data_IF_109181044969
#
_entry.id   IF_109181044969
#
_cell.length_a   1.000
_cell.length_b   1.000
_cell.length_c   1.000
_cell.angle_alpha   90.00
_cell.angle_beta   90.00
_cell.angle_gamma   90.00
#
_symmetry.space_group_name_H-M   'P 1'
#
loop_
_entity.id
_entity.type
_entity.pdbx_description
1 polymer ?
#
# COMPACT_ATOMS: atom_id res chain seq x y z
N UNK A 1 -5.85 31.06 -1.51
CA UNK A 1 -4.95 30.20 -0.86
C UNK A 1 -5.78 28.90 -0.20
N UNK A 2 -5.91 28.09 -0.41
CA UNK A 2 -7.02 27.13 -0.07
C UNK A 2 -6.49 26.24 1.06
N UNK A 3 -6.63 26.58 2.39
CA UNK A 3 -6.44 26.18 3.32
C UNK A 3 -6.12 24.41 2.94
N UNK A 4 -5.15 23.83 3.02
CA UNK A 4 -4.89 22.02 3.24
C UNK A 4 -4.78 21.70 4.68
N UNK A 5 -6.54 21.54 4.98
CA UNK A 5 -6.66 21.22 6.01
C UNK A 5 -6.53 19.37 6.32
N UNK A 6 -5.42 18.88 7.14
CA UNK A 6 -4.67 18.10 7.49
C UNK A 6 -5.88 17.52 7.74
N UNK A 7 -6.55 16.41 6.86
CA UNK A 7 -7.84 15.20 6.91
C UNK A 7 -7.39 14.07 8.07
N UNK A 8 -6.03 13.97 8.08
CA UNK A 8 -6.03 12.67 9.48
C UNK A 8 -4.76 13.81 10.42
N UNK A 9 -5.61 13.03 11.59
CA UNK A 9 -4.21 12.88 12.65
C UNK A 9 -3.13 12.01 12.45
N UNK A 10 -3.37 11.34 12.20
CA UNK A 10 -2.47 10.27 12.85
C UNK A 10 -2.08 9.24 11.59
N UNK A 11 -0.53 8.75 11.71
CA UNK A 11 -0.12 8.56 10.41
C UNK A 11 -0.60 7.13 10.06
N UNK A 12 -0.82 6.26 8.73
CA UNK A 12 -1.05 5.20 8.56
C UNK A 12 0.43 4.46 8.42
N UNK A 13 0.52 3.32 8.59
CA UNK A 13 1.44 2.28 8.50
C UNK A 13 0.74 1.06 7.37
N UNK A 14 1.39 1.55 5.75
CA UNK A 14 1.01 0.24 5.09
C UNK A 14 1.91 -1.15 5.51
N UNK A 15 1.12 -2.22 5.62
CA UNK A 15 1.48 -3.56 5.84
C UNK A 15 2.57 -4.41 4.83
N UNK A 16 3.50 -4.93 4.94
CA UNK A 16 4.54 -5.37 3.82
C UNK A 16 3.86 -6.87 3.59
N UNK A 17 3.01 -7.19 4.79
CA UNK A 17 2.60 -8.51 4.26
C UNK A 17 1.23 -8.47 5.49
N UNK A 18 -0.01 -8.79 4.95
CA UNK A 18 -1.35 -9.17 5.46
C UNK A 18 -0.78 -9.37 7.31
N UNK A 19 -2.10 -9.12 7.91
CA UNK A 19 -2.08 -9.72 9.17
C UNK A 19 -2.97 -10.60 9.49
N UNK A 20 -3.26 -12.03 9.60
CA UNK A 20 -4.38 -12.69 9.71
C UNK A 20 -5.18 -11.86 11.17
N UNK A 21 -6.16 -12.03 11.46
CA UNK A 21 -7.32 -11.28 12.36
C UNK A 21 -8.21 -11.82 12.00
N UNK A 22 -9.05 -12.00 13.57
CA UNK A 22 -10.78 -12.43 13.70
C UNK A 22 -11.42 -11.22 14.24
N UNK A 23 -12.70 -10.58 13.38
CA UNK A 23 -13.49 -10.08 13.94
C UNK A 23 -14.81 -10.78 14.51
N UNK A 24 -15.35 -10.18 15.75
CA UNK A 24 -16.54 -10.49 16.12
C UNK A 24 -17.57 -9.60 15.88
N UNK A 25 -18.87 -9.33 15.87
CA UNK A 25 -19.73 -8.13 15.65
C UNK A 25 -19.98 -7.89 16.73
N UNK A 26 -19.55 -6.64 17.81
CA UNK A 26 -19.98 -6.53 19.33
C UNK A 26 -21.38 -5.88 19.32
N UNK A 27 -21.65 -4.83 18.15
CA UNK A 27 -22.87 -4.37 18.17
C UNK A 27 -23.70 -4.05 17.28
N UNK A 28 -24.48 -3.73 16.65
CA UNK A 28 -25.54 -2.95 15.47
C UNK A 28 -26.19 -1.65 15.92
N UNK A 29 -26.02 -0.57 15.29
CA UNK A 29 -26.77 0.77 15.78
C UNK A 29 -26.79 0.66 17.56
N UNK A 30 -25.53 0.49 18.03
CA UNK A 30 -25.12 0.55 19.35
C UNK A 30 -26.25 -0.32 19.80
N UNK A 31 -26.44 -1.08 19.61
CA UNK A 31 -27.28 -2.01 21.04
C UNK A 31 -26.25 -3.48 20.19
N UNK A 32 -25.69 -3.89 21.85
CA UNK A 32 -24.75 -5.15 22.03
C UNK A 32 -25.53 -6.27 21.27
N UNK A 33 -24.89 -6.94 20.75
CA UNK A 33 -25.58 -8.20 20.23
C UNK A 33 -24.74 -9.52 20.48
N UNK A 34 -25.64 -10.61 20.74
CA UNK A 34 -24.30 -11.53 21.13
C UNK A 34 -24.55 -12.54 19.78
N UNK A 35 -23.35 -12.19 19.21
CA UNK A 35 -23.43 -13.06 17.44
C UNK A 35 -22.38 -14.31 17.92
N UNK A 36 -22.42 -15.58 17.87
CA UNK A 36 -21.18 -16.56 18.44
C UNK A 36 -20.19 -16.61 16.77
N UNK A 37 -20.27 -15.96 15.87
CA UNK A 37 -19.71 -16.00 14.75
C UNK A 37 -18.36 -15.35 14.37
N UNK A 38 -17.70 -15.78 14.26
CA UNK A 38 -15.98 -15.55 13.62
C UNK A 38 -15.76 -14.81 12.49
N UNK A 39 -15.64 -14.12 12.15
CA UNK A 39 -15.45 -13.68 11.12
C UNK A 39 -13.58 -13.18 10.56
N UNK A 40 -13.06 -13.95 9.82
CA UNK A 40 -11.77 -14.00 9.19
C UNK A 40 -11.69 -12.82 8.71
N UNK A 41 -10.46 -12.05 9.22
CA UNK A 41 -10.35 -10.56 8.13
C UNK A 41 -9.08 -10.75 8.26
N UNK A 42 -8.41 -10.06 7.12
CA UNK A 42 -6.98 -9.45 6.82
C UNK A 42 -6.62 -8.28 7.17
N UNK A 43 -5.81 -7.63 7.85
CA UNK A 43 -5.17 -6.52 8.64
C UNK A 43 -4.20 -5.65 6.67
N UNK A 44 -4.67 -4.96 6.42
CA UNK A 44 -3.83 -4.32 5.38
C UNK A 44 -3.27 -3.11 5.87
N UNK A 45 -3.66 -1.96 6.31
CA UNK A 45 -2.80 -1.35 7.24
C UNK A 45 -3.47 -0.86 8.33
N UNK A 46 -2.47 -0.01 9.19
CA UNK A 46 -2.72 0.10 10.66
C UNK A 46 -2.62 1.53 10.67
N UNK A 47 -3.20 2.35 12.14
CA UNK A 47 -2.50 3.76 12.31
C UNK A 47 -3.44 3.27 13.92
N UNK A 48 -2.68 4.45 15.08
CA UNK A 48 -3.52 4.59 15.79
C UNK A 48 -4.87 4.99 15.55
N UNK A 49 -5.27 5.23 14.91
CA UNK A 49 -6.70 5.51 14.61
C UNK A 49 -7.80 4.97 13.72
N UNK A 50 -7.11 3.75 13.26
CA UNK A 50 -8.04 2.78 12.65
C UNK A 50 -7.17 2.01 11.96
N UNK A 51 -7.90 1.40 11.14
CA UNK A 51 -7.29 0.02 10.39
C UNK A 51 -7.94 0.10 9.02
N UNK A 52 -7.11 -0.63 7.97
CA UNK A 52 -7.77 -1.01 6.68
C UNK A 52 -8.09 -2.48 6.22
N UNK A 53 -9.03 -3.29 6.55
CA UNK A 53 -9.27 -4.50 6.40
C UNK A 53 -9.72 -5.17 5.27
N UNK A 54 -9.65 -6.31 5.06
CA UNK A 54 -10.53 -6.89 3.47
C UNK A 54 -11.27 -8.55 4.56
N UNK A 55 -12.25 -7.95 4.41
CA UNK A 55 -13.40 -8.98 4.31
C UNK A 55 -14.12 -9.75 3.67
N UNK A 56 -14.69 -11.27 3.44
CA UNK A 56 -15.68 -11.47 2.48
C UNK A 56 -16.59 -11.05 2.16
N UNK A 57 -16.98 -10.90 3.54
CA UNK A 57 -18.74 -10.34 4.09
C UNK A 57 -18.67 -9.35 3.75
N UNK A 58 -20.41 -9.04 3.09
CA UNK A 58 -20.91 -7.80 2.93
C UNK A 58 -21.08 -7.36 3.92
N UNK A 59 -20.61 -6.15 4.96
CA UNK A 59 -21.03 -5.34 5.89
C UNK A 59 -21.33 -4.13 5.71
N UNK A 60 -22.88 -3.99 6.36
CA UNK A 60 -23.01 -2.21 6.14
C UNK A 60 -22.25 -1.15 6.73
N UNK A 61 -21.91 -0.24 6.56
CA UNK A 61 -20.94 0.94 6.88
C UNK A 61 -21.85 1.55 8.09
N UNK A 62 -21.00 2.11 8.95
CA UNK A 62 -21.71 3.32 10.21
C UNK A 62 -22.15 2.59 11.22
N UNK A 63 -23.22 1.40 10.87
CA UNK A 63 -23.84 1.05 12.05
C UNK A 63 -22.91 -0.30 13.26
N UNK A 64 -22.40 -0.94 12.43
CA UNK A 64 -21.73 -1.87 13.17
C UNK A 64 -20.35 -1.60 13.54
N UNK A 65 -20.14 -2.02 14.65
CA UNK A 65 -19.11 -2.39 15.40
C UNK A 65 -18.49 -3.72 15.44
N UNK A 66 -17.34 -3.95 15.83
CA UNK A 66 -16.45 -5.07 15.49
C UNK A 66 -15.59 -4.97 16.88
N UNK A 67 -15.13 -6.35 17.18
CA UNK A 67 -14.03 -6.50 18.41
C UNK A 67 -13.30 -7.39 17.43
N UNK A 68 -12.16 -6.82 17.08
CA UNK A 68 -11.16 -7.45 16.38
C UNK A 68 -9.71 -7.81 17.12
N UNK A 69 -9.31 -9.39 16.53
CA UNK A 69 -8.44 -9.78 17.54
C UNK A 69 -7.23 -10.00 16.34
N UNK A 70 -6.09 -9.47 16.67
CA UNK A 70 -5.20 -10.27 16.16
C UNK A 70 -3.82 -10.13 16.47
N UNK A 71 -2.85 -10.74 16.37
CA UNK A 71 -1.25 -10.53 17.03
C UNK A 71 -0.01 -9.47 15.67
N UNK A 72 -0.10 -8.54 16.63
CA UNK A 72 0.95 -7.72 16.30
C UNK A 72 2.34 -7.38 16.75
N UNK A 73 3.59 -7.59 16.08
CA UNK A 73 5.09 -7.18 17.00
C UNK A 73 4.75 -8.07 18.07
N UNK A 74 4.23 -8.92 18.30
CA UNK A 74 4.55 -10.14 19.19
C UNK A 74 3.80 -9.69 20.57
N UNK A 75 2.40 -8.63 20.22
CA UNK A 75 1.93 -8.32 20.90
C UNK A 75 0.55 -8.94 20.84
N UNK A 76 -0.35 -8.89 21.83
CA UNK A 76 -2.00 -9.52 21.00
C UNK A 76 -2.86 -8.63 21.41
N UNK A 77 -3.61 -8.10 20.61
CA UNK A 77 -4.76 -6.80 20.43
C UNK A 77 -6.15 -8.05 20.67
N UNK A 78 -7.17 -6.96 21.29
CA UNK A 78 -8.85 -7.12 20.90
C UNK A 78 -9.01 -6.05 21.21
N UNK A 79 -9.70 -5.23 19.87
CA UNK A 79 -9.97 -4.09 20.34
C UNK A 79 -11.23 -3.79 19.58
N UNK A 80 -12.13 -2.89 19.80
CA UNK A 80 -13.14 -2.40 19.25
C UNK A 80 -12.66 -1.45 18.35
N UNK A 81 -13.81 -1.30 16.90
CA UNK A 81 -13.76 -0.99 15.62
C UNK A 81 -14.65 -0.72 14.89
N UNK A 82 -15.30 0.42 14.38
CA UNK A 82 -16.64 0.86 13.84
C UNK A 82 -16.12 1.11 12.41
N UNK A 83 -17.13 0.01 11.68
CA UNK A 83 -17.07 -0.03 10.09
C UNK A 83 -17.63 1.51 9.51
N UNK A 84 -16.30 2.27 9.21
CA UNK A 84 -16.57 3.85 8.39
C UNK A 84 -17.18 3.63 7.00
N UNK A 85 -16.32 3.23 6.45
CA UNK A 85 -16.29 2.83 4.87
C UNK A 85 -16.35 1.50 4.07
N UNK A 86 -16.54 1.21 3.28
CA UNK A 86 -16.39 0.02 1.97
C UNK A 86 -15.96 0.36 0.92
N UNK A 87 -14.70 -0.01 0.05
CA UNK A 87 -14.61 0.15 -0.59
C UNK A 87 -14.74 -1.35 -1.75
N UNK A 88 -15.79 -1.82 -2.72
CA UNK A 88 -15.90 -3.01 -3.35
C UNK A 88 -14.82 -3.24 -3.99
N UNK A 89 -14.63 -4.41 -4.28
CA UNK A 89 -13.27 -5.20 -4.74
C UNK A 89 -14.27 -6.52 -5.67
N UNK A 90 -13.56 -6.11 -7.29
CA UNK A 90 -14.61 -7.20 -8.28
C UNK A 90 -14.22 -8.45 -7.66
N UNK A 91 -13.32 -8.55 -7.25
CA UNK A 91 -12.79 -10.44 -6.25
C UNK A 91 -13.06 -11.23 -5.57
N UNK A 92 -15.04 -10.12 -4.97
CA UNK A 92 -15.50 -10.66 -4.14
C UNK A 92 -15.24 -10.53 -2.56
N UNK A 93 -14.20 -9.52 -2.64
CA UNK A 93 -13.44 -9.20 -0.84
C UNK A 93 -13.16 -7.99 -0.83
N UNK A 94 -14.44 -7.63 0.33
CA UNK A 94 -14.63 -6.05 -0.13
C UNK A 94 -13.55 -5.82 1.04
N UNK A 95 -12.65 -4.05 0.57
CA UNK A 95 -12.10 -3.82 1.77
C UNK A 95 -12.90 -2.45 2.54
N UNK A 96 -12.69 -2.61 3.70
CA UNK A 96 -13.05 -1.70 4.64
C UNK A 96 -12.05 -1.06 6.32
N UNK A 97 -12.41 0.04 6.09
CA UNK A 97 -12.13 1.17 6.74
C UNK A 97 -12.93 1.51 8.25
N UNK A 98 -11.67 0.74 8.98
CA UNK A 98 -12.32 0.68 10.62
C UNK A 98 -11.67 2.19 11.15
N UNK A 99 -12.48 2.42 12.28
CA UNK A 99 -12.16 3.59 13.01
C UNK A 99 -11.83 2.28 14.31
N UNK A 100 -10.55 2.84 14.73
CA UNK A 100 -10.51 1.91 16.20
C UNK A 100 -11.19 2.87 17.55
N UNK A 101 -12.17 2.75 18.58
CA UNK A 101 -12.10 3.29 19.83
C UNK A 101 -11.31 2.87 20.92
N UNK A 102 -9.95 3.44 20.59
CA UNK A 102 -9.00 3.12 21.77
C UNK A 102 -9.14 3.83 23.36
N UNK A 103 -8.75 3.27 24.13
CA UNK A 103 -8.18 4.30 25.64
C UNK A 103 -6.94 4.33 25.17
N UNK A 104 -6.43 5.38 25.94
CA UNK A 104 -5.65 6.16 26.10
C UNK A 104 -4.23 4.92 26.07
N UNK A 105 -4.31 3.61 27.10
CA UNK A 105 -3.48 2.85 27.07
C UNK A 105 -3.07 2.13 25.65
N UNK A 106 -4.68 1.82 25.14
CA UNK A 106 -4.13 1.28 23.65
C UNK A 106 -3.93 1.57 22.89
N UNK A 107 -4.02 2.98 22.39
CA UNK A 107 -3.44 3.93 21.97
C UNK A 107 -1.75 4.21 21.53
N UNK A 108 -1.64 4.00 23.20
CA UNK A 108 0.30 3.80 23.33
C UNK A 108 0.87 2.47 22.80
N UNK A 109 0.07 1.56 23.68
CA UNK A 109 0.54 0.15 22.58
C UNK A 109 0.80 0.11 21.26
N UNK A 110 -0.22 0.60 20.76
CA UNK A 110 -0.60 0.39 19.08
C UNK A 110 0.67 1.25 18.61
N UNK A 111 0.69 2.84 19.48
CA UNK A 111 1.79 3.41 18.66
C UNK A 111 3.39 2.25 18.92
N UNK A 112 3.28 2.61 19.74
CA UNK A 112 4.65 1.78 20.20
C UNK A 112 4.87 0.44 19.46
N UNK A 113 4.26 -0.83 18.95
CA UNK A 113 4.69 -1.74 17.82
C UNK A 113 4.38 -0.86 16.45
N UNK A 114 3.63 0.17 16.11
CA UNK A 114 3.94 0.88 14.99
C UNK A 114 5.34 1.24 14.47
N UNK A 115 5.85 1.75 15.63
CA UNK A 115 7.06 2.40 15.87
C UNK A 115 8.15 1.15 15.86
N UNK A 116 8.29 0.30 16.07
CA UNK A 116 8.68 -1.53 16.41
C UNK A 116 8.76 -1.64 14.82
N UNK A 117 7.30 -2.18 14.45
CA UNK A 117 7.31 -2.38 12.69
C UNK A 117 7.79 -1.48 11.92
N UNK A 118 7.74 -0.32 11.87
CA UNK A 118 8.67 0.71 10.93
C UNK A 118 10.32 0.21 11.17
N UNK A 119 11.04 0.66 12.71
CA UNK A 119 11.98 0.52 12.06
C UNK A 119 12.61 -0.75 12.02
N UNK A 120 11.64 -1.90 12.62
CA UNK A 120 11.99 -3.49 12.39
C UNK A 120 11.91 -2.84 10.51
N UNK A 121 11.18 -2.48 9.40
CA UNK A 121 10.40 -2.42 8.02
C UNK A 121 11.14 -1.27 7.36
N UNK A 122 12.05 -0.51 8.47
CA UNK A 122 12.66 0.61 7.68
C UNK A 122 14.38 -0.05 7.90
N UNK A 123 14.89 -0.71 8.85
CA UNK A 123 16.00 -1.57 8.59
C UNK A 123 16.18 -2.63 7.67
N UNK A 124 15.06 -3.29 7.64
CA UNK A 124 15.05 -4.41 7.15
C UNK A 124 14.83 -4.07 5.29
N UNK A 125 14.13 -3.06 5.35
CA UNK A 125 13.90 -2.14 4.19
C UNK A 125 15.65 -2.57 3.47
N UNK A 126 16.35 -2.09 3.97
CA UNK A 126 17.46 -1.82 3.67
C UNK A 126 18.67 -3.15 3.76
N UNK A 127 17.95 -3.93 4.63
CA UNK A 127 18.52 -5.34 4.97
C UNK A 127 18.31 -6.43 3.82
N UNK A 128 16.89 -6.76 3.55
CA UNK A 128 16.08 -7.67 3.49
C UNK A 128 15.18 -7.06 1.86
N UNK A 129 15.74 -5.97 0.85
CA UNK A 129 16.44 -6.47 -0.08
C UNK A 129 17.06 -7.89 -0.32
N UNK A 130 16.25 -8.81 0.13
CA UNK A 130 17.29 -9.86 0.68
C UNK A 130 18.29 -10.27 -0.36
N UNK A 131 18.91 -11.39 0.11
CA UNK A 131 20.74 -11.27 -0.55
C UNK A 131 20.34 -11.77 -1.93
N UNK A 132 19.60 -12.52 -2.40
CA UNK A 132 18.97 -12.93 -3.74
C UNK A 132 18.28 -11.47 -4.22
N UNK A 133 17.30 -11.06 -3.97
CA UNK A 133 16.93 -9.77 -4.35
C UNK A 133 18.03 -8.90 -4.42
N UNK A 134 18.89 -8.36 -3.96
CA UNK A 134 20.07 -7.61 -3.55
C UNK A 134 20.76 -7.72 -4.95
N UNK A 135 21.24 -9.32 -5.15
CA UNK A 135 22.09 -9.38 -5.75
C UNK A 135 21.64 -9.57 -7.75
N UNK A 136 19.83 -9.43 -7.33
CA UNK A 136 19.13 -9.13 -8.38
C UNK A 136 18.87 -8.32 -8.66
N UNK A 137 18.68 -7.09 -8.11
CA UNK A 137 17.94 -5.57 -8.21
C UNK A 137 19.59 -4.86 -8.09
N UNK A 138 20.87 -5.81 -7.57
CA UNK A 138 22.14 -4.74 -8.16
C UNK A 138 22.16 -5.21 -9.75
N UNK A 139 21.99 -6.15 -10.25
CA UNK A 139 21.97 -6.33 -11.95
C UNK A 139 20.84 -5.61 -12.04
N UNK A 140 19.69 -5.09 -11.88
CA UNK A 140 18.57 -4.18 -12.40
C UNK A 140 18.97 -3.06 -12.09
N UNK A 141 19.65 -2.44 -11.34
CA UNK A 141 20.09 -1.10 -10.87
C UNK A 141 20.55 -0.69 -11.80
N UNK A 142 21.84 -1.54 -12.07
CA UNK A 142 22.83 -1.40 -13.24
C UNK A 142 21.99 -1.04 -14.94
N UNK A 143 20.84 -2.00 -14.65
CA UNK A 143 19.88 -1.85 -15.83
C UNK A 143 19.35 -0.62 -15.72
N UNK A 144 18.83 -0.10 -14.61
CA UNK A 144 18.20 1.45 -14.42
C UNK A 144 19.47 2.45 -14.99
N UNK A 145 20.41 2.41 -14.45
CA UNK A 145 21.27 3.52 -14.88
C UNK A 145 21.93 3.34 -16.32
N UNK A 146 21.42 2.08 -17.11
CA UNK A 146 21.46 2.66 -18.22
C UNK A 146 20.45 2.65 -19.44
N UNK A 147 19.45 3.22 -18.46
CA UNK A 147 17.54 3.77 -19.57
C UNK A 147 18.19 4.89 -19.27
N UNK A 148 17.83 5.65 -20.43
CA UNK A 148 18.40 6.95 -20.92
C UNK A 148 16.58 7.89 -20.50
N UNK A 149 15.81 7.01 -19.76
CA UNK A 149 14.64 8.26 -18.89
C UNK A 149 14.62 7.67 -17.30
N UNK A 150 13.55 8.50 -16.86
CA UNK A 150 13.52 8.19 -15.80
C UNK A 150 12.84 6.63 -15.45
N UNK A 151 13.70 5.73 -14.66
CA UNK A 151 13.40 4.22 -14.39
C UNK A 151 13.65 3.72 -12.83
N UNK A 152 12.78 2.64 -12.47
CA UNK A 152 12.74 2.75 -11.00
C UNK A 152 11.66 1.10 -11.23
N UNK A 153 12.41 0.32 -9.88
CA UNK A 153 11.90 -0.61 -9.79
C UNK A 153 10.38 -0.50 -8.68
N UNK A 154 9.38 -1.67 -8.41
CA UNK A 154 8.53 -0.85 -7.65
C UNK A 154 7.68 -2.69 -7.72
N UNK A 155 7.50 -3.05 -6.05
CA UNK A 155 6.79 -3.95 -5.74
C UNK A 155 5.00 -4.36 -6.76
N UNK A 156 4.51 -5.25 -6.51
CA UNK A 156 3.10 -5.75 -6.47
C UNK A 156 2.24 -4.73 -6.09
N UNK A 157 2.68 -4.09 -4.58
CA UNK A 157 1.78 -3.09 -4.28
C UNK A 157 1.91 -1.32 -4.99
N UNK A 158 2.94 -1.37 -5.52
CA UNK A 158 3.31 -0.22 -6.76
C UNK A 158 4.44 0.41 -5.28
N UNK A 159 5.18 0.12 -4.35
CA UNK A 159 6.25 0.55 -3.67
C UNK A 159 7.38 0.60 -4.51
N UNK A 160 8.18 1.70 -4.22
CA UNK A 160 9.27 1.90 -5.15
C UNK A 160 10.74 1.42 -4.12
N UNK A 161 11.43 0.58 -4.94
CA UNK A 161 12.67 0.16 -4.08
C UNK A 161 13.82 0.06 -4.62
N UNK A 162 13.99 0.55 -5.94
CA UNK A 162 15.05 1.61 -6.64
C UNK A 162 14.45 1.99 -7.16
N UNK A 163 15.56 3.33 -7.86
CA UNK A 163 15.34 4.21 -8.63
C UNK A 163 16.65 4.48 -9.79
N UNK A 164 16.72 5.40 -10.57
CA UNK A 164 17.69 5.74 -11.08
C UNK A 164 17.94 6.84 -11.05
N UNK A 165 19.27 7.91 -11.38
CA UNK A 165 19.45 9.07 -10.96
C UNK A 165 18.39 10.30 -11.78
N UNK A 166 17.91 9.69 -12.73
CA UNK A 166 16.81 10.68 -13.91
C UNK A 166 16.00 10.57 -12.78
N UNK A 167 15.14 9.46 -12.42
CA UNK A 167 13.87 9.45 -11.59
C UNK A 167 14.03 10.20 -10.63
N UNK A 168 14.98 10.01 -9.77
CA UNK A 168 15.64 10.51 -8.40
C UNK A 168 14.93 12.14 -8.74
N UNK A 169 16.20 12.97 -9.16
CA UNK A 169 15.66 14.27 -10.16
C UNK A 169 14.68 14.52 -10.28
N UNK A 170 13.22 13.36 -10.61
CA UNK A 170 12.29 13.98 -11.08
C UNK A 170 11.37 13.84 -10.36
N UNK A 171 11.82 13.79 -8.78
CA UNK A 171 11.35 13.31 -7.03
C UNK A 171 10.63 12.33 -6.63
N UNK A 172 11.41 10.94 -7.57
CA UNK A 172 11.17 9.79 -6.96
C UNK A 172 11.33 9.53 -5.70
N UNK A 173 11.24 9.56 -5.04
CA UNK A 173 11.48 8.37 -3.48
C UNK A 173 11.27 7.04 -3.03
N UNK A 174 12.63 6.58 -2.53
CA UNK A 174 12.33 4.81 -2.40
C UNK A 174 11.35 4.55 -0.83
N UNK A 175 10.46 3.98 -1.02
CA UNK A 175 9.66 3.53 -0.07
C UNK A 175 8.76 3.97 0.22
N UNK A 176 8.13 4.87 -1.11
CA UNK A 176 6.94 5.37 -1.37
C UNK A 176 6.36 4.88 -2.53
N UNK A 177 4.27 4.94 -2.42
CA UNK A 177 4.68 4.22 -3.04
C UNK A 177 4.43 5.21 -4.71
N UNK A 178 4.36 4.30 -6.16
CA UNK A 178 5.11 5.44 -7.25
C UNK A 178 3.49 6.33 -7.54
N UNK A 179 2.60 5.72 -6.97
CA UNK A 179 1.37 7.45 -8.20
C UNK A 179 1.87 8.03 -7.19
N UNK A 180 1.84 8.34 -5.44
CA UNK A 180 2.43 9.20 -4.84
C UNK A 180 3.30 10.29 -5.46
N UNK A 181 4.77 9.53 -5.23
CA UNK A 181 5.91 10.39 -5.63
C UNK A 181 6.16 10.84 -6.94
N UNK A 182 5.11 10.28 -7.80
CA UNK A 182 5.71 10.50 -9.37
C UNK A 182 4.52 10.99 -10.11
N UNK A 183 3.55 11.06 -9.62
CA UNK A 183 2.02 11.66 -10.11
C UNK A 183 1.87 12.68 -8.99
N UNK A 184 2.11 12.66 -8.11
CA UNK A 184 1.53 13.30 -6.81
C UNK A 184 0.25 13.14 -6.80
N UNK A 185 -0.43 11.90 -6.45
CA UNK A 185 -1.51 11.36 -6.39
C UNK A 185 -1.77 10.52 -5.06
N UNK A 186 -2.99 10.24 -4.59
CA UNK A 186 -3.09 9.40 -3.51
C UNK A 186 -3.98 7.94 -3.69
N UNK A 187 -4.45 7.83 -5.01
CA UNK A 187 -4.70 6.85 -5.84
C UNK A 187 -4.00 6.18 -7.31
N UNK A 188 -4.25 4.79 -7.57
CA UNK A 188 -3.44 4.37 -8.48
C UNK A 188 -3.60 5.32 -9.51
N UNK A 189 -2.83 5.54 -10.33
CA UNK A 189 -3.10 6.82 -11.66
C UNK A 189 -3.30 5.28 -13.14
N UNK A 190 -4.54 6.52 -13.54
CA UNK A 190 -5.47 6.02 -14.79
C UNK A 190 -4.39 5.60 -15.81
N UNK A 191 -2.56 5.51 -15.81
CA UNK A 191 -1.95 4.91 -16.59
C UNK A 191 -1.37 3.75 -16.28
N UNK A 192 -1.51 3.19 -14.48
CA UNK A 192 -0.72 2.12 -14.20
C UNK A 192 -1.04 0.54 -15.09
N UNK A 193 -0.18 0.28 -16.06
CA UNK A 193 -0.22 -0.91 -17.12
C UNK A 193 0.00 -2.20 -15.50
N UNK A 194 0.26 -1.95 -14.41
CA UNK A 194 0.91 -2.89 -13.33
C UNK A 194 0.38 -4.47 -13.32
N UNK A 195 -0.85 -4.60 -13.57
CA UNK A 195 -1.66 -5.95 -13.22
C UNK A 195 -1.35 -6.61 -14.45
N UNK A 196 -1.38 -5.82 -16.03
CA UNK A 196 -1.25 -6.19 -17.01
C UNK A 196 0.33 -6.94 -17.32
N UNK A 197 1.11 -6.18 -16.17
CA UNK A 197 2.50 -6.20 -16.63
C UNK A 197 2.80 -8.13 -16.07
N UNK A 198 2.07 -7.76 -14.66
CA UNK A 198 1.81 -9.39 -14.05
C UNK A 198 1.22 -9.94 -14.63
N UNK A 199 0.18 -9.62 -15.27
CA UNK A 199 -0.29 -11.14 -16.46
C UNK A 199 0.48 -11.74 -17.77
N UNK A 200 1.23 -10.57 -18.28
CA UNK A 200 2.40 -10.77 -18.99
C UNK A 200 3.61 -11.26 -18.64
N UNK A 201 3.70 -12.17 -17.87
CA UNK A 201 5.00 -12.80 -16.86
C UNK A 201 6.57 -12.40 -17.80
N UNK A 202 6.33 -12.49 -19.00
CA UNK A 202 7.71 -12.29 -19.89
C UNK A 202 7.86 -11.53 -20.75
N UNK A 203 6.59 -10.10 -20.87
CA UNK A 203 6.74 -8.98 -22.32
C UNK A 203 6.14 -7.88 -21.46
N UNK A 204 7.54 -7.00 -22.17
CA UNK A 204 7.71 -5.60 -22.07
C UNK A 204 5.98 -5.11 -22.58
N UNK A 205 5.20 -4.37 -21.56
CA UNK A 205 3.77 -4.01 -21.47
C UNK A 205 4.14 -2.63 -22.00
N UNK A 206 3.99 -2.18 -23.22
CA UNK A 206 4.20 -0.61 -23.04
C UNK A 206 2.78 -0.11 -23.23
N UNK A 207 2.65 1.61 -22.71
CA UNK A 207 1.54 1.76 -22.19
C UNK A 207 1.82 3.21 -22.60
N UNK A 208 0.56 4.15 -23.37
CA UNK A 208 0.66 5.68 -23.15
C UNK A 208 0.51 5.96 -21.51
N UNK A 209 1.35 7.23 -21.07
CA UNK A 209 1.49 7.39 -19.55
C UNK A 209 1.20 8.99 -20.05
N UNK A 210 0.84 10.05 -18.74
CA UNK A 210 0.94 11.40 -19.34
C UNK A 210 2.00 11.63 -17.45
N UNK A 211 3.02 12.27 -17.72
CA UNK A 211 4.05 12.59 -16.63
C UNK A 211 4.73 14.22 -17.16
N UNK A 212 4.11 14.88 -15.92
CA UNK A 212 4.40 16.37 -15.99
C UNK A 212 3.73 17.54 -16.64
N UNK A 213 2.96 16.90 -17.64
CA UNK A 213 2.23 17.70 -19.09
C UNK A 213 2.76 17.45 -20.16
N UNK A 214 3.58 15.99 -20.32
CA UNK A 214 3.71 15.57 -21.53
C UNK A 214 3.06 13.83 -21.72
N UNK A 215 3.46 13.70 -23.24
CA UNK A 215 2.62 11.97 -23.41
C UNK A 215 3.55 11.46 -23.47
N UNK A 216 3.80 10.29 -22.40
CA UNK A 216 5.79 9.62 -22.55
C UNK A 216 4.91 8.06 -23.05
N UNK A 217 5.80 7.42 -23.61
CA UNK A 217 5.43 5.82 -23.43
C UNK A 217 6.45 5.53 -22.33
N UNK A 218 5.10 4.82 -21.20
CA UNK A 218 5.67 3.90 -19.92
C UNK A 218 5.83 2.45 -20.96
N UNK A 219 6.90 1.98 -19.98
CA UNK A 219 6.88 0.50 -20.28
C UNK A 219 7.19 -0.33 -19.03
N UNK A 220 6.81 -1.37 -18.95
CA UNK A 220 6.57 -1.89 -17.55
C UNK A 220 7.02 -3.40 -17.74
N UNK A 221 7.98 -4.18 -17.02
CA UNK A 221 8.74 -5.33 -17.25
C UNK A 221 8.93 -6.24 -15.59
N UNK A 222 7.45 -7.00 -15.48
CA UNK A 222 7.61 -8.18 -14.57
C UNK A 222 8.76 -8.95 -14.95
N UNK A 223 9.45 -9.23 -13.61
CA UNK A 223 10.42 -9.91 -13.10
C UNK A 223 9.85 -10.97 -12.41
N UNK A 224 10.96 -12.21 -12.38
CA UNK A 224 10.47 -13.48 -11.55
C UNK A 224 10.23 -13.47 -9.65
N UNK A 225 10.99 -12.42 -9.69
CA UNK A 225 10.62 -12.05 -7.99
C UNK A 225 9.65 -11.34 -7.38
N UNK A 226 8.42 -11.02 -8.25
CA UNK A 226 7.62 -9.97 -7.81
C UNK A 226 8.30 -8.40 -7.83
N UNK A 227 9.21 -8.27 -8.22
CA UNK A 227 9.23 -6.82 -9.02
C UNK A 227 9.16 -6.49 -9.80
N UNK A 228 8.92 -5.14 -10.53
CA UNK A 228 8.32 -4.49 -11.88
C UNK A 228 8.96 -3.84 -11.98
N UNK A 229 9.90 -3.31 -13.02
CA UNK A 229 10.66 -2.55 -13.76
C UNK A 229 10.08 -1.11 -14.56
N UNK A 230 9.36 -0.19 -13.86
CA UNK A 230 8.69 0.64 -14.81
C UNK A 230 9.80 1.81 -14.97
N UNK A 231 10.18 2.44 -16.78
CA UNK A 231 10.52 3.12 -16.82
C UNK A 231 9.81 4.30 -18.59
N UNK A 232 10.22 5.71 -18.67
CA UNK A 232 9.41 5.99 -19.80
C UNK A 232 10.95 6.27 -20.74
N UNK A 233 10.23 6.25 -22.30
CA UNK A 233 10.99 6.83 -22.83
C UNK A 233 11.30 8.18 -22.95
N UNK A 234 12.78 8.55 -23.39
CA UNK A 234 12.86 10.04 -23.32
C UNK A 234 12.47 11.04 -24.39
N UNK A 235 11.42 10.56 -25.22
CA UNK A 235 11.03 11.36 -26.18
C UNK A 235 9.47 11.84 -25.89
N UNK A 236 8.90 12.16 -24.50
CA UNK A 236 8.11 12.74 -24.40
C UNK A 236 7.57 14.00 -25.12
N UNK A 237 6.57 14.17 -25.84
CA UNK A 237 6.15 14.81 -26.55
C UNK A 237 5.01 15.67 -26.05
N UNK A 238 5.64 17.02 -25.79
CA UNK A 238 4.18 18.00 -25.93
C UNK A 238 3.89 18.00 -27.15
N UNK A 239 2.37 18.03 -26.41
CA UNK A 239 1.17 18.07 -27.33
C UNK A 239 1.07 19.31 -27.29
N UNK A 240 1.10 20.48 -28.27
CA UNK A 240 1.17 21.65 -28.46
C UNK A 240 -0.97 21.88 -28.28
#
# INVERSE_FOLDING_TARGET
>A
MSDFNEKRKYFRVDLLKEVSALAKISSVNDQVVEIDKIIPISLLDISAGGMRVRIRYDLPTKLIKLTVKFEFENEQYDLLAQVLRKTPNAKGNNEYGLKLLLTSQEQSRIVRSLNMYKIKNTKFRKVELDFKAQKYARCFVKFLEIIDGPAYLITENRLVVAANLKAHEKGVKLGERCYKTICNRNEICPYCSLDKAISNNDQVVKSEAFELGENCTARWLYTEDGLIMHYFEENCVVKE
#
